data_IF_436882981335
#
_entry.id   IF_436882981335
#
_cell.length_a   1.000
_cell.length_b   1.000
_cell.length_c   1.000
_cell.angle_alpha   90.00
_cell.angle_beta   90.00
_cell.angle_gamma   90.00
#
_symmetry.space_group_name_H-M   'P 1'
#
loop_
_entity.id
_entity.type
_entity.pdbx_description
1 polymer ?
#
# COMPACT_ATOMS: atom_id res chain seq x y z
N UNK A 1 29.44 -0.30 38.50
CA UNK A 1 27.96 -1.33 38.86
C UNK A 1 26.63 -0.28 39.42
N UNK A 2 26.71 1.10 39.32
CA UNK A 2 25.53 1.07 39.72
C UNK A 2 24.14 1.22 38.45
N UNK A 3 24.53 1.43 37.09
CA UNK A 3 23.47 1.05 35.92
C UNK A 3 22.94 -0.72 36.28
N UNK A 4 23.46 -1.30 36.73
CA UNK A 4 23.15 -2.37 36.90
C UNK A 4 21.93 -3.20 38.15
N UNK A 5 22.34 -2.40 39.33
CA UNK A 5 21.03 -2.36 40.27
C UNK A 5 19.81 -1.41 39.64
N UNK A 6 19.53 -0.38 39.17
CA UNK A 6 18.66 0.22 38.35
C UNK A 6 18.21 -0.38 37.70
N UNK A 7 18.33 -1.17 36.85
CA UNK A 7 17.82 -2.52 36.08
C UNK A 7 17.11 -3.64 36.88
N UNK A 8 17.89 -4.18 37.82
CA UNK A 8 17.33 -4.95 38.88
C UNK A 8 16.08 -4.30 39.58
N UNK A 9 16.17 -3.21 39.80
CA UNK A 9 15.12 -2.29 40.92
C UNK A 9 13.95 -1.87 40.00
N UNK A 10 13.98 -1.73 38.55
CA UNK A 10 13.03 -1.86 37.18
C UNK A 10 12.50 -3.24 37.06
N UNK A 11 12.98 -3.95 37.06
CA UNK A 11 12.77 -5.86 37.36
C UNK A 11 11.92 -5.90 38.35
N UNK A 12 12.18 -5.73 39.61
CA UNK A 12 11.73 -6.12 40.65
C UNK A 12 10.41 -5.07 40.68
N UNK A 13 10.22 -3.94 40.11
CA UNK A 13 8.74 -2.92 40.53
C UNK A 13 8.08 -3.70 39.02
N UNK A 14 8.56 -4.01 38.09
CA UNK A 14 7.89 -4.73 37.04
C UNK A 14 7.13 -6.01 37.55
N UNK A 15 7.73 -6.64 37.95
CA UNK A 15 7.54 -7.95 38.50
C UNK A 15 6.05 -7.45 39.45
N UNK A 16 6.27 -6.46 40.88
CA UNK A 16 5.60 -6.16 41.88
C UNK A 16 4.41 -5.83 41.20
N UNK A 17 4.29 -4.60 40.31
CA UNK A 17 3.60 -4.21 39.28
C UNK A 17 2.43 -5.32 38.92
N UNK A 18 3.16 -6.32 37.83
CA UNK A 18 2.17 -7.57 37.82
C UNK A 18 1.17 -8.34 38.15
N UNK A 19 2.49 -8.23 39.84
CA UNK A 19 1.58 -9.22 40.73
C UNK A 19 0.26 -8.32 41.55
N UNK A 20 0.89 -7.08 41.24
CA UNK A 20 -0.05 -6.17 41.92
C UNK A 20 -1.54 -6.06 40.85
N UNK A 21 -1.12 -5.89 39.40
CA UNK A 21 -2.31 -5.78 38.18
C UNK A 21 -3.21 -7.44 38.21
N UNK A 22 -1.94 -8.13 38.27
CA UNK A 22 -3.22 -9.47 38.12
C UNK A 22 -4.27 -9.62 40.03
N UNK A 23 -4.26 -8.65 40.62
CA UNK A 23 -5.38 -8.71 42.14
C UNK A 23 -6.51 -8.03 41.61
N UNK A 24 -6.72 -7.05 40.41
CA UNK A 24 -7.78 -6.39 40.29
C UNK A 24 -9.13 -7.51 39.25
N UNK A 25 -10.11 -7.46 40.65
CA UNK A 25 -10.94 -8.15 39.75
C UNK A 25 -11.84 -7.04 38.49
N UNK A 26 -11.94 -7.67 37.25
CA UNK A 26 -12.34 -7.16 36.08
C UNK A 26 -13.72 -5.92 36.38
N UNK A 27 -13.37 -4.69 35.63
CA UNK A 27 -14.43 -3.95 35.82
C UNK A 27 -15.88 -4.84 35.80
N UNK A 28 -16.79 -4.05 36.90
CA UNK A 28 -17.96 -4.36 36.90
C UNK A 28 -18.82 -3.98 35.63
N UNK A 29 -19.88 -4.38 34.88
CA UNK A 29 -20.60 -4.14 33.73
C UNK A 29 -21.32 -2.45 33.90
N UNK A 30 -21.56 -1.93 35.53
CA UNK A 30 -21.69 -0.65 35.86
C UNK A 30 -20.47 0.20 35.31
N UNK A 31 -19.04 0.13 35.86
CA UNK A 31 -18.28 0.90 35.91
C UNK A 31 -17.91 1.01 34.26
N UNK A 32 -18.09 -0.24 33.50
CA UNK A 32 -17.62 -0.01 31.39
C UNK A 32 -19.01 0.95 31.34
N UNK A 33 -19.95 0.88 31.73
CA UNK A 33 -21.05 1.50 31.74
C UNK A 33 -20.52 3.06 31.48
N UNK A 34 -20.00 3.50 32.79
CA UNK A 34 -19.43 4.89 32.94
C UNK A 34 -18.33 5.09 32.54
N UNK A 35 -17.49 4.40 31.68
CA UNK A 35 -16.03 4.73 31.43
C UNK A 35 -16.21 4.86 29.95
N UNK A 36 -17.24 4.00 29.47
CA UNK A 36 -17.14 3.66 27.67
C UNK A 36 -17.05 5.70 27.46
N UNK A 37 -18.58 6.11 27.87
CA UNK A 37 -18.65 7.51 27.08
C UNK A 37 -16.89 8.33 27.17
N UNK A 38 -16.49 8.72 28.13
CA UNK A 38 -15.43 9.33 28.69
C UNK A 38 -14.17 8.79 27.73
N UNK A 39 -14.29 7.64 27.65
CA UNK A 39 -13.08 7.02 26.45
C UNK A 39 -13.60 7.89 25.21
N UNK A 40 -14.75 7.38 24.43
CA UNK A 40 -14.99 8.09 23.23
C UNK A 40 -15.15 9.41 23.24
N UNK A 41 -15.47 10.13 24.12
CA UNK A 41 -15.44 11.65 24.14
C UNK A 41 -13.79 11.91 24.04
N UNK A 42 -12.99 11.56 24.54
CA UNK A 42 -11.57 11.86 24.58
C UNK A 42 -10.99 10.84 23.33
N UNK A 43 -10.89 10.03 22.68
CA UNK A 43 -11.02 9.88 21.32
C UNK A 43 -11.38 10.80 20.41
N UNK A 44 -12.51 11.53 20.56
CA UNK A 44 -13.31 12.52 19.35
C UNK A 44 -12.67 13.96 19.79
N UNK A 45 -12.58 14.14 20.59
CA UNK A 45 -11.60 15.44 21.10
C UNK A 45 -9.91 15.40 20.27
N UNK A 46 -9.16 13.96 20.54
CA UNK A 46 -8.56 13.86 20.08
C UNK A 46 -8.29 14.33 18.37
N UNK A 47 -9.60 13.45 18.19
CA UNK A 47 -9.69 13.41 16.59
C UNK A 47 -10.00 14.79 16.29
N UNK A 48 -10.61 15.87 16.69
CA UNK A 48 -10.78 16.73 16.74
C UNK A 48 -9.86 17.97 16.54
N UNK A 49 -8.53 17.56 17.38
CA UNK A 49 -7.74 18.03 17.83
C UNK A 49 -6.38 17.58 16.22
N UNK A 50 -6.21 16.79 15.79
CA UNK A 50 -5.69 16.14 14.96
C UNK A 50 -6.11 16.71 13.51
N UNK A 51 -7.41 16.86 13.66
CA UNK A 51 -8.46 17.61 11.85
C UNK A 51 -8.00 19.03 12.24
N UNK A 52 -8.04 19.57 12.96
CA UNK A 52 -7.55 21.18 13.09
C UNK A 52 -6.13 21.31 12.99
N UNK A 53 -5.33 20.42 13.22
CA UNK A 53 -4.02 20.85 13.46
C UNK A 53 -3.37 19.91 12.22
N UNK A 54 -4.10 19.72 11.57
CA UNK A 54 -3.90 19.19 9.83
C UNK A 54 -4.38 20.22 9.13
N UNK A 55 -5.49 21.08 9.43
CA UNK A 55 -6.08 21.60 8.99
C UNK A 55 -5.08 23.20 8.67
N UNK A 56 -4.53 23.60 10.03
CA UNK A 56 -3.51 24.73 10.34
C UNK A 56 -2.26 24.45 9.61
N UNK A 57 -1.69 23.00 9.07
CA UNK A 57 -0.38 22.52 8.50
C UNK A 57 -0.75 22.97 6.79
N UNK A 58 -2.32 22.23 6.61
CA UNK A 58 -2.62 22.68 4.82
C UNK A 58 -3.52 24.07 4.64
N UNK A 59 -3.37 24.88 5.63
CA UNK A 59 -3.49 26.46 5.28
C UNK A 59 -1.74 27.06 4.94
N UNK A 60 -0.88 26.97 5.91
CA UNK A 60 -0.20 27.49 5.64
C UNK A 60 1.45 27.12 4.79
N UNK A 61 0.95 25.39 4.29
CA UNK A 61 1.50 25.02 3.11
C UNK A 61 0.44 25.10 1.73
N UNK A 62 0.31 25.84 0.33
CA UNK A 62 0.03 24.74 -0.63
C UNK A 62 -0.09 23.69 -0.90
N UNK A 63 -0.90 22.85 0.07
CA UNK A 63 -0.97 21.16 0.22
C UNK A 63 -1.85 21.12 -0.58
N UNK A 64 -1.90 20.39 -1.87
CA UNK A 64 -2.61 19.48 -2.73
C UNK A 64 -3.35 18.71 -2.27
N UNK A 65 -4.51 18.14 -1.93
CA UNK A 65 -5.57 17.39 -1.45
C UNK A 65 -6.29 16.82 -2.14
N UNK A 66 -6.51 17.02 -3.93
CA UNK A 66 -6.72 16.36 -4.75
C UNK A 66 -6.89 14.69 -4.92
N UNK A 67 -7.69 13.73 -4.73
CA UNK A 67 -7.47 12.73 -4.50
C UNK A 67 -6.61 12.05 -5.56
N UNK A 68 -5.87 12.56 -6.56
CA UNK A 68 -5.12 12.47 -7.53
C UNK A 68 -3.27 12.74 -7.00
N UNK A 69 -3.21 14.13 -6.09
CA UNK A 69 -2.29 14.16 -5.40
C UNK A 69 -1.90 13.26 -4.03
N UNK A 70 -3.13 13.05 -3.88
CA UNK A 70 -3.01 11.98 -2.14
C UNK A 70 -2.53 10.88 -3.18
N UNK A 71 -3.00 10.14 -4.41
CA UNK A 71 -2.43 8.74 -4.75
C UNK A 71 -0.98 9.13 -5.25
N UNK A 72 -0.66 10.02 -6.05
CA UNK A 72 0.77 10.23 -6.28
C UNK A 72 1.48 10.10 -5.20
N UNK A 73 1.11 11.10 -4.15
CA UNK A 73 1.99 11.02 -2.71
C UNK A 73 2.60 9.56 -2.61
N UNK A 74 1.15 8.93 -2.35
CA UNK A 74 1.39 7.77 -1.53
C UNK A 74 2.10 6.79 -2.45
N UNK A 75 1.79 6.87 -3.88
CA UNK A 75 2.62 5.87 -4.97
C UNK A 75 4.07 6.01 -4.82
N UNK A 76 4.34 7.29 -4.48
CA UNK A 76 6.04 7.69 -4.47
C UNK A 76 6.22 7.26 -3.02
N UNK A 77 5.61 7.33 -1.99
CA UNK A 77 5.98 7.43 -0.71
C UNK A 77 6.44 5.77 -0.95
N UNK A 78 5.88 5.09 -1.07
CA UNK A 78 5.70 3.53 -0.96
C UNK A 78 6.91 2.98 -2.14
N UNK A 79 7.69 3.45 -2.74
CA UNK A 79 8.49 3.40 -3.11
C UNK A 79 10.21 3.80 -3.01
N UNK A 80 9.77 5.08 -1.74
CA UNK A 80 11.05 5.40 -1.17
C UNK A 80 11.41 4.90 -0.08
N UNK A 81 12.75 4.65 -0.08
CA UNK A 81 13.38 4.47 1.51
C UNK A 81 13.96 5.56 2.48
N UNK A 82 13.14 6.37 3.00
CA UNK A 82 13.78 6.75 3.92
C UNK A 82 14.69 7.32 5.12
N UNK A 83 14.99 5.77 5.10
CA UNK A 83 16.04 5.44 6.15
C UNK A 83 17.54 6.05 5.58
N UNK A 84 17.57 6.19 3.91
CA UNK A 84 18.94 6.69 3.39
C UNK A 84 18.98 8.08 3.09
N UNK A 85 20.42 8.45 3.13
CA UNK A 85 20.27 9.72 3.05
C UNK A 85 20.41 10.38 1.64
N UNK A 86 19.40 11.25 1.17
CA UNK A 86 19.57 11.36 -1.02
C UNK A 86 21.19 11.76 -0.84
N UNK A 87 21.60 12.82 -0.25
CA UNK A 87 23.04 13.03 -0.88
C UNK A 87 23.68 11.53 -0.78
N UNK A 88 23.61 11.01 -0.36
CA UNK A 88 24.38 9.58 -0.38
C UNK A 88 24.50 9.08 -1.51
N UNK A 89 23.18 8.28 -1.69
CA UNK A 89 22.66 7.30 -2.57
C UNK A 89 20.96 8.09 -2.47
N UNK A 90 21.36 8.82 -3.52
CA UNK A 90 19.63 9.00 -4.49
C UNK A 90 18.73 8.15 -5.10
N UNK A 91 19.09 7.02 -5.62
CA UNK A 91 18.84 6.15 -6.08
C UNK A 91 17.95 4.57 -5.13
N UNK A 92 18.65 4.74 -4.02
CA UNK A 92 18.43 3.30 -3.15
C UNK A 92 16.98 4.60 -2.13
N UNK A 93 17.15 6.24 -1.92
CA UNK A 93 16.34 6.38 -1.29
C UNK A 93 15.18 6.73 -1.95
N UNK A 94 15.30 6.70 -3.08
CA UNK A 94 14.02 6.95 -4.00
C UNK A 94 13.28 5.80 -4.70
N UNK A 95 14.05 4.78 -4.50
CA UNK A 95 13.39 3.46 -5.25
C UNK A 95 13.61 2.38 -4.77
N UNK A 96 14.80 2.98 -3.19
CA UNK A 96 14.66 1.13 -2.47
C UNK A 96 14.09 0.61 -1.58
N UNK A 97 12.73 0.97 -1.31
CA UNK A 97 11.47 -0.28 -1.25
C UNK A 97 10.66 -0.72 -2.50
N UNK A 98 11.06 -0.17 -3.80
CA UNK A 98 10.48 -0.67 -4.65
C UNK A 98 11.48 -1.67 -5.36
N UNK A 99 12.73 -1.71 -5.62
CA UNK A 99 13.91 -2.62 -5.20
C UNK A 99 13.74 -3.36 -4.24
N UNK A 100 13.45 -3.82 -2.72
CA UNK A 100 13.30 -4.65 -2.24
C UNK A 100 11.62 -5.78 -1.79
N UNK A 101 10.41 -4.97 -2.96
CA UNK A 101 9.56 -5.49 -2.88
C UNK A 101 9.00 -6.08 -4.27
N UNK A 102 9.57 -5.65 -5.17
CA UNK A 102 9.54 -5.79 -6.41
C UNK A 102 10.56 -7.44 -7.01
N UNK A 103 9.70 -8.18 -7.49
CA UNK A 103 10.44 -9.55 -7.90
C UNK A 103 9.73 -9.24 -9.52
N UNK A 104 10.99 -10.15 -10.01
CA UNK A 104 11.06 -10.60 -11.34
C UNK A 104 10.47 -11.23 -11.71
N UNK A 105 9.40 -11.87 -12.46
CA UNK A 105 9.29 -12.82 -12.68
C UNK A 105 9.89 -13.82 -13.90
N UNK A 106 9.28 -15.05 -14.14
CA UNK A 106 10.33 -15.80 -14.68
C UNK A 106 10.62 -15.63 -16.21
N UNK A 107 9.08 -14.96 -16.82
CA UNK A 107 8.85 -14.46 -18.14
C UNK A 107 9.80 -13.19 -18.73
N UNK A 108 10.94 -12.69 -17.46
CA UNK A 108 11.15 -11.26 -18.01
C UNK A 108 12.83 -11.16 -17.63
N UNK A 109 13.19 -10.23 -17.94
CA UNK A 109 14.94 -10.61 -17.41
C UNK A 109 15.07 -8.84 -16.08
N UNK A 110 13.98 -8.11 -16.25
CA UNK A 110 14.02 -7.12 -16.08
C UNK A 110 12.74 -6.27 -15.93
N UNK A 111 12.26 -5.64 -14.10
CA UNK A 111 11.26 -4.96 -14.43
C UNK A 111 11.52 -3.57 -13.49
N UNK A 112 10.92 -2.64 -14.41
CA UNK A 112 10.76 -1.37 -13.75
C UNK A 112 9.79 -0.54 -14.22
N UNK A 113 9.54 0.96 -14.15
CA UNK A 113 8.06 1.59 -13.96
C UNK A 113 7.59 1.64 -15.19
N UNK A 114 8.35 1.69 -16.35
CA UNK A 114 7.93 1.67 -18.23
C UNK A 114 7.65 -0.09 -18.20
N UNK A 115 8.29 -1.10 -17.49
CA UNK A 115 7.73 -2.39 -18.03
C UNK A 115 5.93 -2.31 -17.57
N UNK A 116 6.04 -2.18 -15.98
CA UNK A 116 5.28 -2.01 -15.20
C UNK A 116 3.57 -1.34 -15.99
N UNK A 117 3.90 -0.20 -16.53
CA UNK A 117 2.91 0.70 -17.42
C UNK A 117 2.65 -0.32 -18.42
N UNK A 118 4.09 -0.76 -19.32
CA UNK A 118 3.97 -1.36 -20.67
C UNK A 118 2.92 -2.89 -20.20
N UNK A 119 3.32 -3.59 -19.37
CA UNK A 119 1.98 -4.52 -19.06
C UNK A 119 0.85 -4.19 -19.00
N UNK A 120 0.41 -3.33 -17.88
CA UNK A 120 -0.94 -2.59 -18.01
C UNK A 120 -1.49 -2.33 -19.14
N UNK A 121 -1.01 -1.54 -20.39
CA UNK A 121 -1.18 -1.48 -21.39
C UNK A 121 -1.61 -2.68 -22.28
N UNK A 122 -0.77 -3.59 -22.30
CA UNK A 122 -0.81 -4.37 -23.21
C UNK A 122 -2.08 -5.57 -22.57
N UNK A 123 -2.22 -5.33 -21.06
CA UNK A 123 -3.69 -6.43 -20.75
C UNK A 123 -5.04 -5.32 -21.15
N UNK A 124 -4.97 -4.32 -21.70
CA UNK A 124 -6.12 -3.26 -21.39
C UNK A 124 -5.90 -3.28 -23.13
N UNK A 125 -5.19 -3.45 -24.13
CA UNK A 125 -5.31 -3.72 -25.43
C UNK A 125 -5.77 -5.25 -25.39
N UNK A 126 -5.74 -6.15 -24.68
CA UNK A 126 -5.53 -7.68 -25.07
C UNK A 126 -7.23 -7.36 -24.67
N UNK A 127 -7.61 -6.73 -23.76
CA UNK A 127 -9.24 -6.85 -23.74
C UNK A 127 -10.38 -6.07 -24.78
N UNK A 128 -9.43 -5.19 -25.49
CA UNK A 128 -10.38 -4.57 -26.62
C UNK A 128 -10.56 -5.81 -27.29
N UNK A 129 -9.20 -6.39 -28.07
CA UNK A 129 -9.01 -6.86 -29.01
C UNK A 129 -9.53 -8.38 -29.03
N UNK A 130 -9.86 -9.06 -28.10
CA UNK A 130 -10.83 -10.32 -27.65
C UNK A 130 -11.94 -9.73 -27.19
N UNK A 131 -12.68 -8.87 -27.66
CA UNK A 131 -14.15 -8.67 -27.35
C UNK A 131 -14.65 -8.95 -28.46
N UNK A 132 -15.92 -9.11 -28.26
CA UNK A 132 -16.61 -9.96 -29.95
C UNK A 132 -16.46 -9.34 -30.68
N UNK A 133 -16.53 -9.43 -32.16
CA UNK A 133 -16.59 -8.63 -33.04
C UNK A 133 -18.02 -8.09 -33.54
N UNK A 134 -18.34 -6.73 -33.29
CA UNK A 134 -19.75 -6.01 -33.50
C UNK A 134 -19.64 -6.06 -35.27
N UNK A 135 -21.23 -5.94 -35.68
CA UNK A 135 -21.61 -5.71 -37.04
C UNK A 135 -20.84 -4.23 -37.60
N UNK A 136 -21.35 -3.55 -36.68
CA UNK A 136 -21.16 -1.88 -36.47
C UNK A 136 -19.73 -1.57 -36.79
N UNK A 137 -18.94 -2.70 -36.33
CA UNK A 137 -17.28 -2.05 -35.98
C UNK A 137 -16.81 -1.62 -37.26
N UNK A 138 -15.68 -0.76 -37.36
CA UNK A 138 -15.05 -0.47 -39.16
C UNK A 138 -14.09 -1.65 -39.21
N UNK A 139 -13.82 -1.71 -40.17
CA UNK A 139 -12.61 -3.21 -40.87
C UNK A 139 -11.39 -2.89 -40.43
N UNK A 140 -10.87 -2.37 -40.35
CA UNK A 140 -9.53 -2.62 -38.99
C UNK A 140 -9.60 -3.19 -38.22
N UNK A 141 -10.55 -2.66 -37.49
CA UNK A 141 -10.64 -3.24 -36.05
C UNK A 141 -10.71 -4.39 -35.95
N UNK A 142 -11.72 -5.01 -37.15
CA UNK A 142 -12.24 -6.68 -36.75
C UNK A 142 -11.04 -7.44 -38.07
N UNK A 143 -10.64 -6.47 -38.51
CA UNK A 143 -9.31 -7.56 -38.96
C UNK A 143 -8.09 -7.71 -37.77
N UNK A 144 -7.98 -6.59 -37.01
CA UNK A 144 -7.07 -6.60 -35.96
C UNK A 144 -7.88 -7.76 -35.17
N UNK A 145 -8.71 -7.84 -34.26
CA UNK A 145 -9.46 -9.12 -33.92
C UNK A 145 -9.26 -10.37 -34.35
N UNK A 146 -9.68 -10.59 -35.81
CA UNK A 146 -9.24 -11.68 -36.34
C UNK A 146 -8.22 -12.24 -36.57
N UNK A 147 -6.95 -11.64 -36.97
CA UNK A 147 -5.68 -11.90 -37.11
C UNK A 147 -5.33 -12.12 -35.03
N UNK A 148 -5.83 -11.72 -33.98
CA UNK A 148 -5.06 -11.88 -32.93
C UNK A 148 -5.97 -13.01 -32.88
N UNK A 149 -7.25 -13.78 -32.94
CA UNK A 149 -7.73 -15.48 -32.95
C UNK A 149 -7.42 -15.86 -33.46
N UNK A 150 -6.77 -15.89 -35.00
CA UNK A 150 -5.91 -16.53 -35.64
C UNK A 150 -4.54 -16.75 -35.30
N UNK A 151 -3.85 -16.14 -34.58
CA UNK A 151 -2.73 -16.41 -33.90
C UNK A 151 -3.20 -17.35 -32.48
N UNK A 152 -3.81 -17.10 -32.00
CA UNK A 152 -3.99 -17.48 -30.58
C UNK A 152 -4.60 -19.00 -30.71
N UNK A 153 -5.42 -18.99 -31.78
CA UNK A 153 -6.14 -20.57 -31.76
C UNK A 153 -4.99 -21.78 -31.57
N UNK A 154 -4.04 -21.78 -30.44
CA UNK A 154 -3.03 -23.01 -30.86
C UNK A 154 -4.03 -24.90 -31.14
N UNK A 155 -4.87 -25.20 -30.99
CA UNK A 155 -5.91 -25.94 -31.43
C UNK A 155 -5.49 -26.12 -32.47
N UNK A 156 -5.84 -25.19 -33.74
CA UNK A 156 -5.29 -25.53 -35.04
C UNK A 156 -3.83 -25.17 -35.64
N UNK A 157 -2.70 -25.58 -34.39
CA UNK A 157 -1.95 -25.48 -34.42
C UNK A 157 -1.40 -26.84 -34.49
N UNK A 158 -1.84 -27.79 -33.67
CA UNK A 158 -1.72 -28.91 -32.88
C UNK A 158 -1.84 -29.83 -33.59
N UNK A 159 -2.98 -29.36 -35.05
CA UNK A 159 -3.67 -30.78 -35.38
C UNK A 159 -2.69 -30.25 -36.79
N UNK A 160 -2.34 -29.48 -36.76
CA UNK A 160 -1.35 -29.42 -38.04
C UNK A 160 -0.23 -30.41 -38.61
N UNK A 161 0.03 -30.46 -37.41
CA UNK A 161 1.82 -31.05 -37.00
C UNK A 161 1.46 -32.28 -36.16
N UNK A 162 0.49 -32.75 -36.36
CA UNK A 162 -0.13 -34.97 -36.46
C UNK A 162 -0.46 -35.02 -37.73
#
# INVERSE_FOLDING_TARGET
MAKFLSKFLLLLCMLVFCSITNALPPPSPEEIREELPKVIAKVAEKAETIKNKLHVCIENAKVCVTPGCIHAASDILKKMDQTVDPCDDFYKFSCGQFLENTKIPDEKIFVNTFSIVGDDLQEKLKSIITAPIEDNEIEPFKMVKKLYLACMNESEFYFKNL
#
